data_IF_793791142572
#
_entry.id   IF_793791142572
#
_cell.length_a   1.000
_cell.length_b   1.000
_cell.length_c   1.000
_cell.angle_alpha   90.00
_cell.angle_beta   90.00
_cell.angle_gamma   90.00
#
_symmetry.space_group_name_H-M   'P 1'
#
loop_
_entity.id
_entity.type
_entity.pdbx_description
1 polymer ?
#
# COMPACT_ATOMS: atom_id res chain seq x y z
N UNK A 1 5.05 26.99 -17.44
CA UNK A 1 5.28 25.37 -17.71
C UNK A 1 6.53 25.25 -17.45
N UNK A 2 7.83 26.05 -17.92
CA UNK A 2 9.14 25.91 -17.96
C UNK A 2 9.31 25.55 -16.61
N UNK A 3 8.99 26.64 -15.52
CA UNK A 3 9.41 26.54 -13.78
C UNK A 3 8.81 25.07 -13.30
N UNK A 4 8.35 24.26 -13.22
CA UNK A 4 8.16 22.91 -12.90
C UNK A 4 9.28 21.62 -13.67
N UNK A 5 10.34 21.95 -14.57
CA UNK A 5 11.43 21.37 -14.68
C UNK A 5 12.28 22.08 -14.37
N UNK A 6 12.61 23.39 -13.83
CA UNK A 6 13.61 24.39 -13.54
C UNK A 6 14.28 23.98 -11.74
N UNK A 7 13.43 23.13 -11.62
CA UNK A 7 13.24 22.84 -9.82
C UNK A 7 13.90 21.51 -9.32
N UNK A 8 14.10 20.89 -11.28
CA UNK A 8 14.29 19.49 -11.12
C UNK A 8 16.16 19.34 -11.39
N UNK A 9 16.80 19.03 -10.43
CA UNK A 9 17.97 18.99 -11.05
C UNK A 9 19.01 17.71 -11.48
N UNK A 10 17.66 16.65 -11.21
CA UNK A 10 18.23 15.27 -11.75
C UNK A 10 18.47 15.32 -12.94
N UNK A 11 20.22 14.54 -13.42
CA UNK A 11 20.69 14.54 -14.42
C UNK A 11 19.97 13.99 -15.05
N UNK A 12 19.06 12.84 -15.22
CA UNK A 12 18.97 11.85 -16.14
C UNK A 12 18.76 12.32 -17.69
N UNK A 13 18.64 11.65 -18.51
CA UNK A 13 18.67 11.79 -19.74
C UNK A 13 17.67 10.55 -20.57
N UNK A 14 16.53 9.79 -19.60
CA UNK A 14 15.54 9.24 -19.99
C UNK A 14 15.08 9.64 -20.88
N UNK A 15 15.40 9.95 -21.98
CA UNK A 15 14.36 10.51 -23.18
C UNK A 15 13.13 9.87 -23.27
N UNK A 16 11.97 9.91 -23.23
CA UNK A 16 10.70 9.25 -23.77
C UNK A 16 10.45 9.32 -25.14
N UNK A 17 11.32 9.44 -26.45
CA UNK A 17 11.46 9.14 -27.30
C UNK A 17 10.14 10.04 -28.13
N UNK A 18 10.52 10.49 -29.43
CA UNK A 18 9.61 11.48 -29.97
C UNK A 18 10.03 12.61 -29.98
N UNK A 19 9.50 13.82 -30.81
CA UNK A 19 10.17 15.76 -30.64
C UNK A 19 9.22 15.85 -29.10
N UNK A 20 9.16 15.19 -28.28
CA UNK A 20 8.64 15.82 -27.22
C UNK A 20 9.71 16.49 -26.14
N UNK A 21 10.70 16.96 -26.83
CA UNK A 21 11.37 17.71 -25.98
C UNK A 21 11.92 17.51 -24.54
N UNK A 22 12.15 18.12 -24.45
CA UNK A 22 12.99 18.33 -22.91
C UNK A 22 11.64 17.34 -21.93
N UNK A 23 11.58 16.99 -21.94
CA UNK A 23 10.79 15.43 -21.18
C UNK A 23 11.35 14.66 -20.14
N UNK A 24 12.94 14.82 -20.26
CA UNK A 24 13.42 13.79 -19.91
C UNK A 24 13.41 13.80 -18.26
N UNK A 25 12.93 15.50 -17.50
CA UNK A 25 13.01 15.11 -16.47
C UNK A 25 11.79 14.71 -15.90
N UNK A 26 10.50 14.51 -16.62
CA UNK A 26 9.26 14.33 -16.04
C UNK A 26 8.87 13.13 -14.66
N UNK A 27 9.79 11.87 -15.59
CA UNK A 27 10.12 10.56 -14.60
C UNK A 27 10.28 11.17 -12.95
N UNK A 28 10.95 12.16 -12.59
CA UNK A 28 11.55 12.49 -11.66
C UNK A 28 10.73 13.35 -11.08
N UNK A 29 9.53 13.69 -11.27
CA UNK A 29 8.66 14.90 -10.78
C UNK A 29 7.66 13.98 -10.23
N UNK A 30 7.51 14.49 -9.18
CA UNK A 30 5.68 14.29 -8.68
C UNK A 30 4.70 14.20 -9.06
N UNK A 31 4.69 14.27 -10.27
CA UNK A 31 3.55 14.55 -11.31
C UNK A 31 3.13 13.02 -12.33
N UNK A 32 1.59 12.88 -12.09
CA UNK A 32 1.33 12.09 -13.27
C UNK A 32 1.89 12.42 -14.20
N UNK A 33 2.49 11.31 -14.87
CA UNK A 33 3.35 11.75 -16.04
C UNK A 33 2.22 11.70 -17.62
N UNK A 34 1.15 11.34 -17.56
CA UNK A 34 -0.09 11.53 -18.08
C UNK A 34 0.23 13.49 -18.63
N UNK A 35 -0.12 14.17 -17.66
CA UNK A 35 0.31 15.93 -17.48
C UNK A 35 1.11 15.98 -18.43
N UNK A 36 2.27 15.54 -18.27
CA UNK A 36 3.43 16.13 -19.69
C UNK A 36 2.95 15.50 -20.83
N UNK A 37 1.74 15.46 -21.18
CA UNK A 37 1.39 15.10 -22.50
C UNK A 37 1.34 14.31 -23.21
N UNK A 38 0.59 13.67 -24.30
CA UNK A 38 0.57 12.43 -25.08
C UNK A 38 0.24 13.01 -26.94
N UNK A 39 1.07 11.86 -28.01
CA UNK A 39 0.76 12.50 -29.21
C UNK A 39 -0.25 13.06 -29.62
N UNK A 40 -1.41 13.36 -28.73
CA UNK A 40 -2.66 13.92 -29.40
C UNK A 40 -3.43 15.25 -27.80
N UNK A 41 -2.14 15.01 -26.94
CA UNK A 41 -2.79 15.66 -25.90
C UNK A 41 -2.01 16.66 -25.58
N UNK A 42 -2.83 18.01 -24.77
CA UNK A 42 -1.68 19.64 -24.39
C UNK A 42 -1.19 19.07 -23.13
N UNK A 43 -0.02 19.43 -23.35
CA UNK A 43 0.69 19.22 -21.58
C UNK A 43 0.10 20.61 -20.83
N UNK A 44 -0.79 19.64 -20.24
CA UNK A 44 -1.45 20.36 -18.93
C UNK A 44 -1.08 20.23 -17.23
N UNK A 45 -0.24 20.86 -16.56
CA UNK A 45 0.63 20.34 -15.56
C UNK A 45 -0.32 21.04 -14.24
N UNK A 46 -1.21 20.38 -13.75
CA UNK A 46 -1.99 20.93 -12.77
C UNK A 46 -1.06 21.71 -11.46
N UNK A 47 -1.14 22.83 -10.82
CA UNK A 47 -0.64 22.74 -9.37
C UNK A 47 -1.69 22.69 -8.21
N UNK A 48 -1.41 21.85 -7.26
CA UNK A 48 -2.55 22.35 -6.65
C UNK A 48 -2.41 21.16 -5.16
N UNK A 49 -3.28 21.37 -4.75
CA UNK A 49 -3.56 20.63 -3.13
C UNK A 49 -4.89 20.11 -3.51
N UNK A 50 -4.54 18.47 -3.76
CA UNK A 50 -6.01 17.61 -4.16
C UNK A 50 -6.78 16.90 -3.53
N UNK A 51 -6.09 16.89 -1.95
CA UNK A 51 -6.51 15.94 -0.79
C UNK A 51 -6.79 16.96 0.51
N UNK A 52 -7.24 16.56 1.35
CA UNK A 52 -7.36 17.16 2.65
C UNK A 52 -5.96 17.54 3.02
N UNK A 53 -6.01 18.52 3.86
CA UNK A 53 -4.62 18.96 4.71
C UNK A 53 -4.95 18.66 5.92
N UNK A 54 -4.42 17.89 7.01
CA UNK A 54 -4.57 17.72 8.33
C UNK A 54 -3.15 17.63 9.00
N UNK A 55 -3.46 18.62 10.45
CA UNK A 55 -2.47 18.65 11.24
C UNK A 55 -2.77 17.32 12.46
N UNK A 56 -1.80 16.50 12.72
CA UNK A 56 -1.58 15.29 13.52
C UNK A 56 -0.70 15.62 14.72
N UNK A 57 -1.32 16.20 15.65
CA UNK A 57 -0.35 16.39 16.85
C UNK A 57 -0.78 15.38 18.40
N UNK A 58 0.58 14.71 18.19
CA UNK A 58 0.74 13.50 19.72
C UNK A 58 1.86 14.43 20.49
N UNK A 59 1.46 14.41 21.89
CA UNK A 59 2.30 14.30 23.15
C UNK A 59 3.65 14.01 22.89
N UNK A 60 3.79 12.56 22.61
CA UNK A 60 5.12 12.21 22.99
C UNK A 60 5.11 11.47 21.73
N UNK A 61 4.80 10.57 21.12
CA UNK A 61 5.07 9.74 20.09
C UNK A 61 3.94 9.91 18.78
N UNK A 62 4.08 9.95 17.47
CA UNK A 62 3.56 9.67 16.42
C UNK A 62 3.47 8.87 15.91
N UNK A 63 1.84 8.17 15.09
CA UNK A 63 2.14 7.14 14.57
C UNK A 63 2.39 7.38 13.29
N UNK A 64 3.07 6.68 12.59
CA UNK A 64 3.73 7.09 11.00
C UNK A 64 3.55 6.33 10.32
N UNK A 65 3.33 4.79 10.83
CA UNK A 65 2.56 4.06 9.64
C UNK A 65 1.62 2.96 10.17
N UNK A 66 0.87 2.63 9.77
CA UNK A 66 -0.20 1.64 9.81
C UNK A 66 -0.68 0.59 9.21
N UNK A 67 -0.07 -0.18 8.80
CA UNK A 67 -0.29 -1.22 7.05
C UNK A 67 -0.97 -2.70 7.89
N UNK A 68 -1.42 -2.82 6.82
CA UNK A 68 -1.82 -4.55 6.72
C UNK A 68 -2.12 -5.57 6.05
N UNK A 69 -1.29 -6.82 5.89
CA UNK A 69 -1.12 -8.05 5.29
C UNK A 69 -1.86 -9.08 5.32
N UNK A 70 -2.80 -9.49 4.56
CA UNK A 70 -3.71 -11.02 4.55
C UNK A 70 -2.27 -11.84 3.82
N UNK A 71 -1.98 -12.81 4.20
CA UNK A 71 -1.16 -14.27 3.58
C UNK A 71 -1.80 -15.57 3.37
N UNK A 72 -3.09 -15.87 2.74
CA UNK A 72 -3.26 -17.12 2.46
C UNK A 72 -2.28 -18.21 2.81
N UNK A 73 -2.42 -19.24 3.00
CA UNK A 73 -1.68 -20.43 3.29
C UNK A 73 -1.70 -21.02 1.57
N UNK A 74 -0.88 -22.01 1.47
CA UNK A 74 -0.94 -22.32 0.40
C UNK A 74 -2.03 -23.13 -0.58
N UNK A 75 -2.88 -23.98 0.64
CA UNK A 75 -3.65 -25.02 0.47
C UNK A 75 -4.94 -24.22 0.74
N UNK A 76 -5.04 -22.78 0.71
CA UNK A 76 -6.32 -21.58 1.33
C UNK A 76 -6.99 -22.60 2.53
N UNK A 77 -6.13 -22.82 3.61
CA UNK A 77 -6.93 -23.84 4.71
C UNK A 77 -6.98 -22.69 5.80
N UNK A 78 -5.83 -21.52 5.77
CA UNK A 78 -5.99 -20.66 6.54
C UNK A 78 -5.37 -19.19 6.28
N UNK A 79 -5.76 -18.46 6.92
CA UNK A 79 -4.87 -17.06 6.36
C UNK A 79 -4.00 -16.58 7.52
N UNK A 80 -2.68 -15.62 7.43
CA UNK A 80 -2.24 -14.41 8.51
C UNK A 80 -2.25 -13.98 8.05
N UNK A 81 -2.92 -12.73 9.04
CA UNK A 81 -3.72 -11.51 9.10
C UNK A 81 -2.70 -10.49 9.93
N UNK A 82 -1.86 -9.96 9.24
CA UNK A 82 -0.33 -9.34 9.95
C UNK A 82 -0.48 -7.66 10.03
N UNK A 83 -0.69 -6.97 10.89
CA UNK A 83 -0.45 -5.54 11.10
C UNK A 83 0.67 -5.25 11.56
N UNK A 84 1.09 -4.46 10.72
CA UNK A 84 2.36 -3.41 11.57
C UNK A 84 2.47 -1.97 11.95
N UNK A 85 2.72 -1.91 13.27
CA UNK A 85 2.61 -0.44 13.70
C UNK A 85 3.86 0.38 13.32
N UNK A 86 3.95 1.74 13.23
CA UNK A 86 5.52 2.39 13.41
C UNK A 86 5.14 3.56 14.20
N UNK A 87 5.96 4.06 15.07
CA UNK A 87 6.00 5.43 15.50
C UNK A 87 6.96 5.99 15.77
N UNK A 88 7.03 7.33 15.80
CA UNK A 88 8.08 8.18 15.66
C UNK A 88 7.96 8.75 16.94
N UNK A 89 8.70 8.83 17.58
CA UNK A 89 8.79 10.71 19.01
C UNK A 89 9.96 9.94 20.22
N UNK A 90 9.16 10.33 21.35
CA UNK A 90 9.22 9.68 22.72
C UNK A 90 9.63 8.22 23.00
N UNK A 91 10.30 7.53 24.10
CA UNK A 91 10.18 6.12 24.42
C UNK A 91 8.47 6.06 24.91
N UNK A 92 7.39 5.32 24.32
CA UNK A 92 6.37 4.82 24.84
C UNK A 92 6.10 3.60 25.15
N UNK A 93 5.47 2.95 25.81
CA UNK A 93 4.90 2.02 25.73
C UNK A 93 2.67 2.18 25.63
N UNK A 94 2.92 0.84 24.10
CA UNK A 94 2.34 1.51 23.97
C UNK A 94 1.22 -0.39 23.61
N UNK A 95 -0.35 -0.70 23.01
CA UNK A 95 -0.99 -1.60 22.91
C UNK A 95 -1.31 -1.76 21.07
N UNK A 96 -1.29 -2.50 20.20
CA UNK A 96 -1.22 -2.81 19.44
C UNK A 96 -2.58 -3.60 19.07
N UNK A 97 -3.89 -3.49 18.66
CA UNK A 97 -4.97 -4.06 19.02
C UNK A 97 -5.59 -4.56 17.55
N UNK A 98 -5.55 -6.09 17.17
CA UNK A 98 -6.34 -6.08 16.30
C UNK A 98 -7.57 -7.21 16.09
N UNK A 99 -8.47 -6.54 15.92
CA UNK A 99 -10.23 -7.42 15.67
C UNK A 99 -10.34 -7.43 14.50
N UNK A 100 -10.82 -8.80 14.38
CA UNK A 100 -11.93 -8.93 12.82
C UNK A 100 -13.28 -9.23 13.10
N UNK A 101 -14.11 -8.06 12.67
CA UNK A 101 -15.32 -7.87 12.90
C UNK A 101 -16.32 -8.71 12.43
N UNK A 102 -16.35 -9.65 11.06
CA UNK A 102 -16.99 -11.17 10.57
C UNK A 102 -16.87 -11.69 11.75
N UNK A 103 -15.61 -12.45 12.08
CA UNK A 103 -15.04 -13.57 12.97
C UNK A 103 -15.12 -13.39 14.41
N UNK A 104 -14.81 -11.83 14.95
CA UNK A 104 -14.63 -11.68 16.23
C UNK A 104 -13.32 -11.86 16.94
N UNK A 105 -12.36 -12.88 15.58
CA UNK A 105 -11.18 -12.90 16.46
C UNK A 105 -10.39 -11.68 16.48
N UNK A 106 -9.69 -11.89 18.03
CA UNK A 106 -8.57 -10.60 18.38
C UNK A 106 -7.77 -11.10 18.66
N UNK A 107 -6.48 -10.00 18.36
CA UNK A 107 -5.11 -10.50 19.44
C UNK A 107 -4.77 -8.49 19.36
N UNK A 108 -4.24 -8.63 20.95
CA UNK A 108 -3.75 -7.63 21.56
C UNK A 108 -1.95 -7.45 21.92
N UNK A 109 -1.54 -6.80 22.00
CA UNK A 109 -0.01 -6.89 22.16
C UNK A 109 0.64 -5.87 22.85
N UNK A 110 1.23 -5.55 24.19
CA UNK A 110 1.78 -4.68 24.49
C UNK A 110 3.64 -4.54 23.82
N UNK A 111 3.42 -2.91 23.32
CA UNK A 111 4.84 -3.20 23.35
C UNK A 111 5.78 -1.84 23.82
N UNK A 112 7.20 -2.13 24.31
CA UNK A 112 7.86 -1.16 24.80
C UNK A 112 8.67 -0.21 23.43
N UNK A 113 8.08 0.91 22.77
CA UNK A 113 8.66 1.48 21.42
C UNK A 113 10.15 2.41 22.21
N UNK A 114 11.67 2.39 21.69
CA UNK A 114 12.37 3.39 22.13
C UNK A 114 11.91 4.34 21.77
N UNK A 115 12.77 5.76 21.83
CA UNK A 115 12.65 6.65 21.66
C UNK A 115 13.19 6.67 19.81
N UNK A 116 12.85 7.60 19.22
CA UNK A 116 12.86 7.77 17.93
C UNK A 116 11.96 7.24 17.09
N UNK A 117 12.54 6.22 16.10
CA UNK A 117 11.56 5.46 15.13
C UNK A 117 11.48 4.45 15.61
N UNK A 118 10.37 3.50 16.34
CA UNK A 118 10.29 2.34 15.99
C UNK A 118 9.23 1.49 15.62
N UNK A 119 9.27 0.04 15.68
CA UNK A 119 8.59 -0.79 14.98
C UNK A 119 7.47 -2.01 15.88
N UNK A 120 6.43 -2.37 15.67
CA UNK A 120 6.13 -3.46 16.66
C UNK A 120 4.79 -4.17 15.09
N UNK A 121 4.51 -5.67 15.29
CA UNK A 121 3.81 -6.43 14.91
C UNK A 121 3.03 -7.02 14.93
N UNK A 122 1.63 -7.35 15.23
CA UNK A 122 0.58 -8.37 15.78
C UNK A 122 0.09 -9.24 14.36
N UNK A 123 -0.22 -10.78 14.53
CA UNK A 123 -0.36 -11.70 14.00
C UNK A 123 -1.64 -12.57 14.64
N UNK A 124 -2.56 -12.95 13.70
CA UNK A 124 -3.60 -13.35 13.40
C UNK A 124 -4.29 -14.54 12.93
N UNK A 125 -4.29 -15.43 12.84
CA UNK A 125 -4.69 -16.33 12.11
C UNK A 125 -6.35 -16.48 11.85
N UNK A 126 -6.85 -16.52 11.19
CA UNK A 126 -8.51 -17.24 10.32
C UNK A 126 -8.11 -18.29 9.82
N UNK A 127 -8.84 -19.17 10.33
CA UNK A 127 -9.09 -20.47 9.80
C UNK A 127 -9.83 -21.01 8.82
N UNK A 128 -9.66 -21.61 7.84
CA UNK A 128 -11.14 -21.69 6.79
C UNK A 128 -11.56 -20.33 6.32
N UNK A 129 -10.82 -19.27 5.90
CA UNK A 129 -11.03 -17.93 5.30
C UNK A 129 -12.54 -18.20 4.14
N UNK A 130 -13.03 -16.61 4.43
CA UNK A 130 -13.73 -16.64 2.91
C UNK A 130 -12.87 -16.13 2.29
N UNK A 131 -12.77 -16.58 1.09
CA UNK A 131 -11.90 -16.42 -0.22
C UNK A 131 -12.66 -15.03 -1.14
N UNK A 132 -11.72 -13.85 -1.24
CA UNK A 132 -11.96 -13.33 -2.61
C UNK A 132 -11.84 -13.37 -3.72
N UNK A 133 -12.13 -13.40 -4.72
CA UNK A 133 -12.49 -13.25 -5.65
C UNK A 133 -12.64 -12.31 -6.59
N UNK A 134 -12.50 -11.88 -7.97
CA UNK A 134 -12.55 -10.66 -8.50
C UNK A 134 -14.11 -11.06 -9.35
N UNK A 135 -14.98 -9.73 -9.29
CA UNK A 135 -16.73 -9.68 -10.04
C UNK A 135 -16.70 -10.83 -11.19
N UNK A 136 -17.31 -11.70 -11.14
CA UNK A 136 -17.33 -12.54 -12.61
C UNK A 136 -17.19 -13.94 -12.03
N UNK A 137 -15.69 -13.94 -10.89
CA UNK A 137 -15.40 -15.13 -10.97
C UNK A 137 -15.62 -16.18 -9.55
N UNK A 138 -16.29 -15.24 -8.76
CA UNK A 138 -16.79 -15.30 -7.31
C UNK A 138 -17.01 -14.41 -6.64
N UNK A 139 -17.32 -14.80 -5.37
CA UNK A 139 -18.18 -13.45 -3.90
C UNK A 139 -16.68 -12.50 -3.78
N UNK A 140 -16.48 -11.17 -4.00
CA UNK A 140 -15.73 -10.73 -4.02
C UNK A 140 -15.59 -9.86 -2.32
N UNK A 141 -15.36 -10.83 -1.30
CA UNK A 141 -15.80 -10.96 0.05
C UNK A 141 -14.36 -10.28 0.83
N UNK A 142 -14.65 -9.33 1.57
CA UNK A 142 -13.69 -8.47 2.13
C UNK A 142 -14.02 -8.23 4.13
N UNK A 143 -12.96 -8.59 4.52
CA UNK A 143 -12.97 -8.35 5.78
C UNK A 143 -12.82 -7.50 6.71
N UNK A 144 -13.15 -7.15 7.41
CA UNK A 144 -13.25 -5.80 8.05
C UNK A 144 -12.20 -5.96 9.53
N UNK A 145 -10.81 -5.44 9.21
CA UNK A 145 -10.20 -4.87 10.25
C UNK A 145 -10.58 -3.95 11.10
N UNK A 146 -10.44 -4.06 12.44
CA UNK A 146 -10.46 -2.90 13.41
C UNK A 146 -8.81 -3.03 14.18
N UNK A 147 -8.64 -1.56 14.41
CA UNK A 147 -6.90 -1.93 14.31
C UNK A 147 -7.06 -0.75 15.52
N UNK A 148 -6.66 -0.56 16.49
CA UNK A 148 -6.17 0.62 17.40
C UNK A 148 -4.79 0.33 17.73
N UNK A 149 -4.00 1.01 17.87
CA UNK A 149 -2.23 1.77 17.80
C UNK A 149 -1.90 3.01 18.49
N UNK A 150 -1.47 3.03 19.56
CA UNK A 150 -1.15 4.12 20.67
C UNK A 150 -2.54 5.30 20.52
N UNK A 151 -3.67 4.85 20.88
CA UNK A 151 -4.86 5.98 20.76
C UNK A 151 -5.82 5.91 19.04
N UNK A 152 -4.60 5.91 18.15
CA UNK A 152 -5.19 5.85 16.61
C UNK A 152 -6.15 4.87 16.24
N UNK A 153 -7.48 4.76 15.92
CA UNK A 153 -8.02 3.50 15.62
C UNK A 153 -8.13 4.13 14.18
N UNK A 154 -8.53 2.82 13.73
CA UNK A 154 -8.35 2.75 11.35
C UNK A 154 -9.31 1.31 11.67
N UNK A 155 -10.29 1.39 10.93
CA UNK A 155 -10.97 0.81 10.03
C UNK A 155 -10.29 0.25 8.90
N UNK A 156 -9.82 -1.04 8.39
CA UNK A 156 -9.34 -1.32 6.86
C UNK A 156 -10.51 -2.39 6.61
N UNK A 157 -10.86 -2.66 5.23
CA UNK A 157 -11.51 -3.84 4.41
C UNK A 157 -10.24 -4.30 3.93
N UNK A 158 -9.97 -6.02 3.79
CA UNK A 158 -9.48 -6.84 2.98
C UNK A 158 -9.59 -7.94 2.70
N UNK A 159 -9.14 -8.67 1.59
CA UNK A 159 -9.91 -9.30 0.81
C UNK A 159 -8.59 -10.85 1.01
N UNK A 160 -9.11 -12.12 1.22
CA UNK A 160 -7.83 -13.40 1.41
C UNK A 160 -7.71 -13.63 0.24
N UNK A 161 -6.78 -13.74 -0.82
CA UNK A 161 -6.76 -14.41 -1.35
C UNK A 161 -5.60 -14.86 -1.69
N UNK A 162 -5.04 -15.84 -2.63
CA UNK A 162 -3.69 -16.09 -3.35
C UNK A 162 -3.37 -15.80 -4.85
N UNK A 163 -2.48 -14.81 -4.96
CA UNK A 163 -1.71 -14.40 -6.44
C UNK A 163 -0.47 -15.31 -6.97
N UNK A 164 -0.49 -15.64 -7.60
CA UNK A 164 0.51 -16.19 -8.89
C UNK A 164 0.64 -15.49 -9.87
N UNK A 165 1.55 -15.89 -10.61
CA UNK A 165 2.18 -15.48 -11.62
C UNK A 165 2.60 -16.79 -12.49
N UNK A 166 1.93 -17.25 -13.16
CA UNK A 166 2.17 -18.40 -14.03
C UNK A 166 3.25 -17.71 -15.15
N UNK A 167 4.43 -18.13 -15.23
CA UNK A 167 5.57 -17.67 -16.23
C UNK A 167 5.95 -19.13 -16.78
N UNK A 168 5.51 -20.27 -17.14
CA UNK A 168 5.77 -21.47 -17.65
C UNK A 168 5.90 -21.12 -18.65
N UNK A 169 7.30 -22.18 -19.86
CA UNK A 169 7.19 -22.23 -21.09
C UNK A 169 5.56 -22.44 -21.78
N UNK A 170 5.61 -21.83 -22.95
CA UNK A 170 4.40 -21.96 -24.29
C UNK A 170 4.39 -23.17 -25.04
N UNK A 171 3.83 -23.67 -25.26
CA UNK A 171 4.43 -24.99 -26.15
C UNK A 171 4.81 -24.91 -27.58
N UNK A 172 4.56 -23.36 -28.40
CA UNK A 172 4.87 -23.32 -29.60
C UNK A 172 6.38 -22.14 -29.20
N UNK A 173 6.08 -21.00 -28.43
CA UNK A 173 6.90 -19.99 -28.48
C UNK A 173 6.94 -19.33 -27.36
N UNK A 174 7.90 -18.77 -26.56
CA UNK A 174 8.33 -18.27 -25.58
C UNK A 174 7.81 -18.14 -24.17
N UNK A 175 7.22 -17.37 -23.48
CA UNK A 175 6.38 -18.21 -21.84
C UNK A 175 5.35 -17.77 -21.72
N UNK A 176 4.16 -17.99 -20.60
CA UNK A 176 3.17 -17.40 -20.65
C UNK A 176 3.74 -16.15 -19.21
N UNK A 177 2.51 -15.34 -19.43
CA UNK A 177 2.32 -14.36 -18.48
C UNK A 177 0.97 -14.51 -17.77
N UNK A 178 0.56 -15.53 -17.04
CA UNK A 178 -1.19 -15.18 -16.87
C UNK A 178 -0.80 -15.24 -14.63
N UNK A 179 -2.15 -13.99 -14.48
CA UNK A 179 -1.84 -13.87 -13.30
C UNK A 179 -3.18 -14.53 -12.59
N UNK A 180 -2.98 -15.64 -11.32
CA UNK A 180 -3.60 -16.10 -11.00
C UNK A 180 -4.38 -16.27 -9.73
N UNK A 181 -5.39 -15.81 -9.72
CA UNK A 181 -6.18 -15.80 -8.01
C UNK A 181 -6.76 -17.30 -7.69
#
# INVERSE_FOLDING_TARGET
ESGVFEYCDHPSKISCGGEMGDLTKRAWLRKAQHQSGWDWQARLQNVGILGDVRLEYAPDSVVTELSLVSLAADDLSSARIIVKGAAEGRAVRGTLKLRIAETGNSVEESFELPEGHAQCAVELTLDRPKLWFPRGAGEPFRYTAEIEFLGKRVTRKFGVRKVAVDQSEHPVEGTYFILEI
#
